data_IF_271800053082
#
_entry.id   IF_271800053082
#
_cell.length_a   1.000
_cell.length_b   1.000
_cell.length_c   1.000
_cell.angle_alpha   90.00
_cell.angle_beta   90.00
_cell.angle_gamma   90.00
#
_symmetry.space_group_name_H-M   'P 1'
#
loop_
_entity.id
_entity.type
_entity.pdbx_description
1 polymer ?
#
# COMPACT_ATOMS: atom_id res chain seq x y z
N UNK A 1 2.18 29.43 55.49
CA UNK A 1 2.08 27.88 56.21
C UNK A 1 1.39 27.25 55.30
N UNK A 2 1.74 26.26 54.71
CA UNK A 2 3.49 25.81 54.51
C UNK A 2 3.04 24.29 55.56
N UNK A 3 2.06 23.16 55.04
CA UNK A 3 1.82 21.53 55.15
C UNK A 3 1.47 21.56 54.28
N UNK A 4 2.61 20.38 53.54
CA UNK A 4 3.23 18.98 53.86
C UNK A 4 1.79 18.07 54.18
N UNK A 5 1.91 16.95 53.61
CA UNK A 5 2.21 15.67 52.58
C UNK A 5 1.44 15.20 51.91
N UNK A 6 1.69 14.92 50.43
CA UNK A 6 2.26 13.69 49.71
C UNK A 6 1.72 12.38 50.98
N UNK A 7 1.10 11.92 50.38
CA UNK A 7 0.66 10.37 51.03
C UNK A 7 0.24 9.42 49.49
N UNK A 8 1.02 8.44 49.16
CA UNK A 8 0.89 7.46 48.24
C UNK A 8 -0.43 6.43 48.29
N UNK A 9 -1.29 5.89 48.10
CA UNK A 9 -1.37 4.71 47.00
C UNK A 9 -1.06 3.65 48.21
N UNK A 10 -1.79 2.27 48.38
CA UNK A 10 -2.65 1.52 46.92
C UNK A 10 -4.16 0.85 47.42
N UNK A 11 -5.11 0.50 46.26
CA UNK A 11 -5.29 -0.96 46.27
C UNK A 11 -5.37 -1.64 45.04
N UNK A 12 -4.25 -2.70 44.65
CA UNK A 12 -4.67 -3.77 43.31
C UNK A 12 -5.09 -4.49 44.21
N UNK A 13 -5.32 -5.55 43.28
CA UNK A 13 -5.58 -7.13 43.86
C UNK A 13 -7.41 -7.73 43.71
N UNK A 14 -7.73 -8.40 43.46
CA UNK A 14 -7.64 -9.47 42.40
C UNK A 14 -8.24 -10.51 42.83
N UNK A 15 -9.41 -10.97 41.93
CA UNK A 15 -9.67 -12.46 41.76
C UNK A 15 -9.70 -12.71 40.49
N UNK A 16 -9.08 -13.83 40.05
CA UNK A 16 -8.81 -14.82 38.93
C UNK A 16 -9.40 -15.77 38.50
N UNK A 17 -8.99 -16.52 37.52
CA UNK A 17 -9.80 -17.76 37.07
C UNK A 17 -10.82 -17.85 36.51
N UNK A 18 -11.48 -18.95 35.79
CA UNK A 18 -10.73 -19.56 34.32
C UNK A 18 -11.50 -20.54 33.51
N UNK A 19 -11.15 -20.47 32.40
CA UNK A 19 -11.66 -21.01 31.31
C UNK A 19 -11.27 -21.05 29.72
N UNK A 20 -10.09 -21.47 29.77
CA UNK A 20 -9.82 -22.21 28.57
C UNK A 20 -10.39 -23.20 27.69
N UNK A 21 -10.68 -22.83 26.37
CA UNK A 21 -10.81 -24.36 25.61
C UNK A 21 -10.15 -23.82 24.44
N UNK A 22 -9.06 -24.68 24.10
CA UNK A 22 -8.71 -25.60 22.86
C UNK A 22 -9.29 -25.83 22.07
N UNK A 23 -9.56 -26.20 20.85
CA UNK A 23 -9.84 -27.56 20.18
C UNK A 23 -8.15 -27.31 19.09
N UNK A 24 -7.78 -28.28 18.75
CA UNK A 24 -6.21 -28.88 18.23
C UNK A 24 -6.33 -28.84 17.20
N UNK A 25 -5.25 -28.53 16.42
CA UNK A 25 -4.62 -28.92 15.55
C UNK A 25 -3.36 -28.24 14.61
N UNK A 26 -2.51 -28.51 14.49
CA UNK A 26 -0.84 -28.03 14.28
C UNK A 26 -0.21 -26.82 15.20
N UNK A 27 0.85 -27.25 16.03
CA UNK A 27 1.59 -25.93 16.15
C UNK A 27 2.43 -25.62 14.79
N UNK A 28 1.41 -24.82 13.47
CA UNK A 28 2.30 -24.14 12.84
C UNK A 28 3.65 -23.20 13.93
N UNK A 29 4.85 -23.94 13.53
CA UNK A 29 6.26 -23.71 14.00
C UNK A 29 5.97 -22.80 12.92
N UNK A 30 5.36 -21.12 13.11
CA UNK A 30 6.26 -19.91 12.47
C UNK A 30 7.81 -20.01 12.61
N UNK A 31 8.84 -20.92 11.91
CA UNK A 31 9.61 -20.53 11.61
C UNK A 31 10.30 -18.71 11.56
N UNK A 32 10.40 -18.54 12.73
CA UNK A 32 10.42 -17.17 12.31
C UNK A 32 11.93 -16.87 11.49
N UNK A 33 12.06 -16.85 10.27
CA UNK A 33 12.35 -16.52 8.74
C UNK A 33 13.10 -15.70 9.09
N UNK A 34 14.45 -15.29 9.84
CA UNK A 34 14.81 -13.82 10.06
C UNK A 34 14.59 -13.31 9.11
N UNK A 35 13.35 -12.18 8.60
CA UNK A 35 12.86 -11.79 7.24
C UNK A 35 14.24 -10.38 7.66
N UNK A 36 14.12 -10.27 6.40
CA UNK A 36 15.55 -9.59 6.67
C UNK A 36 15.68 -8.17 6.73
N UNK A 37 16.69 -8.03 7.80
CA UNK A 37 17.24 -6.82 8.49
C UNK A 37 18.00 -5.56 7.47
N UNK A 38 19.12 -5.87 7.66
CA UNK A 38 20.13 -4.63 7.09
C UNK A 38 19.97 -4.91 6.02
N UNK A 39 19.88 -6.57 5.38
CA UNK A 39 20.31 -6.30 3.97
C UNK A 39 18.94 -6.19 3.09
N UNK A 40 17.73 -5.92 3.31
CA UNK A 40 16.58 -5.17 2.88
C UNK A 40 16.16 -3.86 2.54
N UNK A 41 17.03 -3.40 3.85
CA UNK A 41 17.12 -1.91 3.91
C UNK A 41 17.32 -1.09 2.80
N UNK A 42 18.54 -1.55 1.86
CA UNK A 42 19.07 -1.08 0.85
C UNK A 42 18.34 -0.56 -0.31
N UNK A 43 17.64 -1.83 -0.80
CA UNK A 43 16.63 -2.61 -1.42
C UNK A 43 15.30 -1.08 -1.38
N UNK A 44 14.68 -1.05 -0.02
CA UNK A 44 13.58 0.00 0.02
C UNK A 44 13.99 0.73 -0.33
N UNK A 45 15.33 1.44 0.35
CA UNK A 45 15.88 3.07 -0.14
C UNK A 45 15.73 2.83 -1.36
N UNK A 46 16.90 2.13 -2.11
CA UNK A 46 16.68 2.03 -3.65
C UNK A 46 15.31 2.15 -4.40
N UNK A 47 14.57 1.77 -4.18
CA UNK A 47 12.79 1.22 -4.68
C UNK A 47 12.49 2.88 -4.61
N UNK A 48 12.34 3.48 -3.21
CA UNK A 48 12.00 4.57 -3.06
C UNK A 48 12.94 5.87 -3.85
N UNK A 49 14.08 5.76 -3.70
CA UNK A 49 14.64 6.73 -4.43
C UNK A 49 14.33 6.91 -6.42
N UNK A 50 14.43 5.61 -6.61
CA UNK A 50 14.22 5.28 -7.45
C UNK A 50 12.58 6.07 -8.64
N UNK A 51 11.99 5.50 -7.43
CA UNK A 51 10.49 6.19 -7.68
C UNK A 51 10.74 7.66 -7.55
N UNK A 52 11.28 8.32 -6.46
CA UNK A 52 11.22 9.82 -6.66
C UNK A 52 11.89 10.60 -7.79
N UNK A 53 13.09 9.64 -8.13
CA UNK A 53 13.64 10.43 -9.67
C UNK A 53 13.08 9.91 -10.73
N UNK A 54 11.96 9.25 -10.65
CA UNK A 54 11.61 8.99 -12.02
C UNK A 54 10.26 9.76 -11.82
N UNK A 55 9.90 10.20 -10.99
CA UNK A 55 9.28 11.23 -10.95
C UNK A 55 9.67 12.59 -10.78
N UNK A 56 10.33 12.96 -10.45
CA UNK A 56 11.06 14.34 -10.66
C UNK A 56 11.76 14.28 -12.10
N UNK A 57 12.10 13.71 -12.69
CA UNK A 57 12.42 13.95 -14.23
C UNK A 57 11.49 13.67 -14.94
N UNK A 58 9.95 13.06 -14.96
CA UNK A 58 9.13 12.40 -15.83
C UNK A 58 8.12 13.64 -15.97
N UNK A 59 7.69 14.43 -14.97
CA UNK A 59 7.20 15.51 -14.77
C UNK A 59 7.31 16.76 -15.91
N UNK A 60 8.59 17.45 -15.65
CA UNK A 60 8.75 18.48 -16.56
C UNK A 60 9.14 18.42 -17.48
N UNK A 61 9.49 16.98 -17.75
CA UNK A 61 9.63 16.41 -19.21
C UNK A 61 8.51 16.28 -20.27
N UNK A 62 7.24 15.61 -19.73
CA UNK A 62 6.35 15.85 -20.27
C UNK A 62 5.64 17.67 -20.10
N UNK A 63 5.44 18.22 -19.35
CA UNK A 63 5.43 19.38 -19.26
C UNK A 63 5.82 20.16 -20.76
N UNK A 64 7.02 20.23 -20.38
CA UNK A 64 7.93 20.73 -21.71
C UNK A 64 7.48 20.08 -22.99
N UNK A 65 7.42 18.97 -23.49
CA UNK A 65 6.55 18.58 -24.44
C UNK A 65 5.30 19.04 -24.61
N UNK A 66 4.63 19.18 -24.20
CA UNK A 66 3.00 19.68 -23.89
C UNK A 66 3.01 20.76 -24.45
N UNK A 67 4.03 21.90 -23.75
CA UNK A 67 4.12 23.29 -24.15
C UNK A 67 5.16 23.49 -25.49
N UNK A 68 5.88 22.96 -25.74
CA UNK A 68 6.24 23.14 -26.90
C UNK A 68 5.81 22.48 -28.39
N UNK A 69 5.87 21.12 -28.05
CA UNK A 69 5.44 19.93 -29.61
C UNK A 69 3.97 20.17 -29.47
N UNK A 70 3.27 20.04 -28.30
CA UNK A 70 2.01 19.88 -28.76
C UNK A 70 1.33 21.13 -28.38
N UNK A 71 1.99 21.96 -28.62
CA UNK A 71 1.40 23.62 -28.25
C UNK A 71 0.18 24.04 -27.31
N UNK A 72 0.28 23.52 -26.42
CA UNK A 72 -0.89 23.12 -25.56
C UNK A 72 -0.83 24.28 -24.52
N UNK A 73 -2.06 25.74 -24.36
CA UNK A 73 -2.07 26.21 -23.13
C UNK A 73 -1.06 26.25 -21.93
N UNK A 74 -0.92 26.90 -21.03
CA UNK A 74 -0.08 26.77 -19.63
C UNK A 74 -1.49 25.72 -18.61
N UNK A 75 -2.80 26.54 -18.85
CA UNK A 75 -3.85 25.94 -18.57
C UNK A 75 -4.43 24.24 -18.63
N UNK A 76 -4.02 24.26 -19.94
CA UNK A 76 -4.47 23.31 -20.30
C UNK A 76 -3.66 21.80 -20.13
N UNK A 77 -2.25 22.07 -20.48
CA UNK A 77 -0.97 21.30 -19.67
C UNK A 77 -1.55 21.25 -18.04
N UNK A 78 -1.60 22.08 -16.93
CA UNK A 78 -1.45 21.11 -15.48
C UNK A 78 -2.81 20.55 -15.75
N UNK A 79 -4.22 20.77 -16.19
CA UNK A 79 -5.33 20.22 -16.05
C UNK A 79 -4.87 18.41 -16.60
N UNK A 80 -3.50 18.41 -17.45
CA UNK A 80 -3.26 16.81 -17.81
C UNK A 80 -2.77 16.57 -16.58
N UNK A 81 -1.48 17.44 -16.00
CA UNK A 81 -0.71 16.86 -15.13
C UNK A 81 -1.21 16.73 -13.76
N UNK A 82 -2.46 16.87 -13.51
CA UNK A 82 -3.47 17.06 -12.76
C UNK A 82 -4.39 15.50 -12.61
N UNK A 83 -4.27 15.14 -13.92
CA UNK A 83 -5.01 14.35 -14.36
C UNK A 83 -4.15 12.94 -14.19
N UNK A 84 -2.90 13.48 -14.57
CA UNK A 84 -1.76 12.02 -14.01
C UNK A 84 -1.88 12.12 -12.89
N UNK A 85 -1.31 13.24 -12.08
CA UNK A 85 -1.23 12.79 -10.42
C UNK A 85 -2.40 11.66 -9.87
N UNK A 86 -4.00 12.64 -10.45
CA UNK A 86 -4.43 12.01 -9.95
C UNK A 86 -4.77 10.18 -9.99
N UNK A 87 -4.43 10.14 -11.32
CA UNK A 87 -4.50 8.13 -11.85
C UNK A 87 -3.35 7.71 -11.60
N UNK A 88 -2.00 8.59 -10.80
CA UNK A 88 -0.92 7.58 -10.51
C UNK A 88 -1.52 7.60 -8.76
N UNK A 89 -1.83 8.24 -8.39
CA UNK A 89 -2.37 8.06 -6.87
C UNK A 89 -3.66 6.87 -6.81
N UNK A 90 -4.54 7.26 -7.61
CA UNK A 90 -5.55 6.20 -7.53
C UNK A 90 -5.33 4.62 -8.04
N UNK A 91 -4.18 4.81 -8.98
CA UNK A 91 -4.18 3.00 -9.41
C UNK A 91 -3.36 2.25 -8.00
N UNK A 92 -3.01 2.73 -6.92
CA UNK A 92 -2.77 1.54 -6.10
C UNK A 92 -4.46 1.21 -5.18
N UNK A 93 -5.25 1.64 -5.48
CA UNK A 93 -6.67 1.34 -4.98
C UNK A 93 -6.79 1.02 -6.00
N UNK A 94 -7.40 1.14 -7.35
CA UNK A 94 -7.44 0.36 -8.07
C UNK A 94 -6.87 -0.93 -8.31
N UNK A 95 -5.77 -1.01 -8.40
CA UNK A 95 -4.72 -2.02 -8.42
C UNK A 95 -4.86 -3.08 -6.59
N UNK A 96 -5.33 -2.58 -5.52
CA UNK A 96 -5.69 -3.12 -4.25
C UNK A 96 -7.23 -4.20 -4.85
N UNK A 97 -8.17 -3.58 -5.28
CA UNK A 97 -9.54 -3.79 -5.37
C UNK A 97 -9.14 -5.16 -6.68
N UNK A 98 -8.65 -4.93 -7.88
CA UNK A 98 -8.14 -5.64 -8.33
C UNK A 98 -7.03 -7.28 -7.87
N UNK A 99 -6.32 -6.97 -7.63
CA UNK A 99 -5.91 -7.57 -6.81
C UNK A 99 -6.63 -8.27 -5.45
N UNK A 100 -7.09 -7.82 -4.99
CA UNK A 100 -8.19 -8.86 -3.69
C UNK A 100 -9.55 -9.44 -4.86
N UNK A 101 -9.76 -9.20 -5.68
CA UNK A 101 -10.55 -9.65 -6.47
C UNK A 101 -10.22 -10.63 -7.63
N UNK A 102 -7.94 -10.90 -7.46
CA UNK A 102 -7.24 -11.36 -8.58
C UNK A 102 -6.72 -12.49 -7.90
N UNK A 103 -6.54 -12.53 -6.06
CA UNK A 103 -5.95 -13.72 -5.68
C UNK A 103 -7.50 -15.21 -5.62
N UNK A 104 -8.60 -14.80 -6.03
CA UNK A 104 -8.79 -16.07 -6.31
C UNK A 104 -9.90 -16.44 -7.58
N UNK A 105 -9.34 -17.43 -8.21
CA UNK A 105 -9.72 -17.37 -9.66
C UNK A 105 -10.32 -16.93 -10.62
N UNK A 106 -11.15 -15.97 -10.36
CA UNK A 106 -12.14 -15.20 -11.00
C UNK A 106 -11.19 -14.19 -12.04
N UNK A 107 -10.24 -13.64 -12.30
CA UNK A 107 -9.87 -13.17 -13.64
C UNK A 107 -9.61 -14.01 -14.68
N UNK A 108 -9.29 -15.33 -13.89
CA UNK A 108 -8.43 -16.31 -15.47
C UNK A 108 -9.57 -16.76 -15.98
N UNK A 109 -11.08 -16.84 -15.22
CA UNK A 109 -12.32 -17.34 -15.74
C UNK A 109 -12.50 -16.37 -16.49
N UNK A 110 -12.61 -14.67 -16.37
CA UNK A 110 -13.07 -13.81 -16.40
C UNK A 110 -12.71 -13.13 -18.10
N UNK A 111 -11.21 -13.34 -18.40
CA UNK A 111 -10.78 -12.65 -19.37
C UNK A 111 -10.92 -14.05 -20.33
N UNK A 112 -11.12 -15.25 -19.69
CA UNK A 112 -10.97 -16.53 -20.92
C UNK A 112 -12.25 -16.43 -21.43
N UNK A 113 -13.58 -16.26 -20.76
CA UNK A 113 -14.78 -15.72 -21.22
C UNK A 113 -14.60 -14.42 -22.01
N UNK A 114 -14.36 -13.91 -21.75
CA UNK A 114 -14.21 -12.83 -22.73
C UNK A 114 -13.47 -13.15 -24.08
N UNK A 115 -12.34 -13.22 -23.58
CA UNK A 115 -11.86 -13.98 -25.30
C UNK A 115 -12.48 -15.02 -25.80
N UNK A 116 -13.16 -15.64 -25.27
CA UNK A 116 -13.62 -16.86 -25.76
C UNK A 116 -15.01 -16.20 -26.68
N UNK A 117 -15.89 -15.45 -26.13
CA UNK A 117 -16.85 -14.85 -26.63
C UNK A 117 -16.26 -14.34 -28.00
N UNK A 118 -15.26 -13.17 -27.68
CA UNK A 118 -14.89 -12.92 -28.70
C UNK A 118 -14.48 -13.05 -29.82
N UNK A 119 -13.56 -14.46 -29.91
CA UNK A 119 -12.73 -14.86 -30.72
C UNK A 119 -14.16 -16.06 -31.50
N UNK A 120 -14.85 -15.93 -31.14
CA UNK A 120 -16.20 -17.00 -32.05
C UNK A 120 -17.25 -16.17 -32.66
N UNK A 121 -17.31 -15.01 -32.60
CA UNK A 121 -18.18 -14.06 -33.19
C UNK A 121 -17.71 -13.04 -34.54
#
# INVERSE_FOLDING_TARGET
MKEEMAEYLPLSQTEDSEKQTCSNSSPILIKSRKKGGLITMPFIIANEALENVASCGLLPNMTFYLMREYRMGFTTTQNLLFFWSTATNFMPIVGAVVADSYLGRFLTIGLGSIFSFLLIN
#
